data_IF_213140165487
#
_entry.id   IF_213140165487
#
_cell.length_a   1.000
_cell.length_b   1.000
_cell.length_c   1.000
_cell.angle_alpha   90.00
_cell.angle_beta   90.00
_cell.angle_gamma   90.00
#
_symmetry.space_group_name_H-M   'P 1'
#
loop_
_entity.id
_entity.type
_entity.pdbx_description
1 polymer ?
#
# COMPACT_ATOMS: atom_id res chain seq x y z
N UNK A 1 19.72 -20.88 17.14
CA UNK A 1 18.51 -20.15 16.25
C UNK A 1 18.66 -19.11 15.33
N UNK A 2 17.91 -19.16 14.45
CA UNK A 2 18.13 -18.47 13.02
C UNK A 2 17.36 -17.74 13.36
N UNK A 3 17.74 -16.04 14.08
CA UNK A 3 16.41 -14.94 13.49
C UNK A 3 16.35 -14.32 12.31
N UNK A 4 15.12 -15.00 12.04
CA UNK A 4 14.60 -14.00 10.86
C UNK A 4 14.69 -12.84 10.67
N UNK A 5 15.49 -11.80 10.11
CA UNK A 5 15.76 -10.29 9.53
C UNK A 5 14.82 -10.12 8.98
N UNK A 6 13.39 -10.45 8.61
CA UNK A 6 12.80 -10.24 8.08
C UNK A 6 11.04 -9.81 8.66
N UNK A 7 11.32 -10.15 9.63
CA UNK A 7 10.18 -10.46 11.17
C UNK A 7 10.54 -8.82 11.26
N UNK A 8 8.92 -8.27 11.20
CA UNK A 8 9.04 -6.77 11.80
C UNK A 8 8.22 -6.09 10.91
N UNK A 9 8.28 -4.95 11.02
CA UNK A 9 7.03 -3.87 10.36
C UNK A 9 8.41 -2.97 9.69
N UNK A 10 7.95 -2.71 8.31
CA UNK A 10 8.94 -2.12 7.16
C UNK A 10 7.80 -0.91 6.89
N UNK A 11 8.70 0.42 6.88
CA UNK A 11 8.23 1.45 6.02
C UNK A 11 7.85 1.34 4.44
N UNK A 12 6.89 1.42 4.03
CA UNK A 12 7.13 1.65 2.37
C UNK A 12 7.77 2.88 2.04
N UNK A 13 8.84 2.78 1.06
CA UNK A 13 9.74 4.10 0.55
C UNK A 13 9.36 4.60 -0.76
N UNK A 14 9.28 3.31 -1.65
CA UNK A 14 8.69 3.57 -3.28
C UNK A 14 7.57 2.12 -3.58
N UNK A 15 7.24 2.51 -4.57
CA UNK A 15 6.30 1.50 -4.90
C UNK A 15 5.97 1.84 -6.64
N UNK A 16 6.66 0.96 -7.53
CA UNK A 16 6.36 0.99 -9.09
C UNK A 16 5.57 -0.55 -9.72
N UNK A 17 5.24 -0.31 -10.87
CA UNK A 17 4.35 -1.37 -11.70
C UNK A 17 4.94 -1.10 -12.79
N UNK A 18 6.15 -2.41 -13.60
CA UNK A 18 6.99 -2.33 -14.45
C UNK A 18 6.15 -3.47 -15.67
N UNK A 19 5.79 -2.98 -16.69
CA UNK A 19 5.72 -4.07 -17.50
C UNK A 19 6.13 -4.79 -18.36
N UNK A 20 6.50 -5.93 -18.97
CA UNK A 20 7.35 -6.52 -19.84
C UNK A 20 7.90 -5.96 -21.00
N UNK A 21 7.44 -4.92 -21.21
CA UNK A 21 8.34 -3.72 -22.02
C UNK A 21 9.33 -2.81 -21.17
N UNK A 22 9.51 -2.74 -19.88
CA UNK A 22 10.06 -1.69 -19.15
C UNK A 22 9.74 -0.76 -18.79
N UNK A 23 8.07 -0.43 -19.33
CA UNK A 23 7.34 0.77 -18.90
C UNK A 23 7.04 0.78 -17.53
N UNK A 24 7.55 2.01 -16.84
CA UNK A 24 7.26 2.18 -15.75
C UNK A 24 5.82 3.00 -14.81
N UNK A 25 5.14 2.55 -13.94
CA UNK A 25 3.79 3.03 -13.60
C UNK A 25 3.59 2.91 -11.85
N UNK A 26 3.22 4.29 -11.64
CA UNK A 26 3.26 4.53 -10.16
C UNK A 26 1.83 4.81 -10.08
N UNK A 27 0.99 3.86 -9.59
CA UNK A 27 -0.77 3.52 -9.74
C UNK A 27 -1.14 4.62 -8.41
N UNK A 28 -0.14 4.09 -7.52
CA UNK A 28 -0.58 5.23 -6.19
C UNK A 28 -0.01 6.35 -5.94
N UNK A 29 0.69 6.99 -7.18
CA UNK A 29 1.90 8.27 -7.47
C UNK A 29 3.10 7.46 -6.93
N UNK A 30 4.24 8.68 -6.99
CA UNK A 30 5.39 8.60 -6.68
C UNK A 30 5.96 8.57 -4.87
N UNK A 31 4.63 9.46 -4.45
CA UNK A 31 4.88 9.98 -3.17
C UNK A 31 4.01 8.73 -2.26
N UNK A 32 3.95 7.49 -2.62
CA UNK A 32 2.95 6.68 -2.09
C UNK A 32 3.00 6.14 -0.65
N UNK A 33 2.66 6.12 0.18
CA UNK A 33 2.85 5.11 1.49
C UNK A 33 2.17 4.14 2.12
N UNK A 34 2.58 3.44 2.93
CA UNK A 34 2.29 2.14 3.67
C UNK A 34 3.44 1.51 4.35
N UNK A 35 2.68 0.59 4.53
CA UNK A 35 3.63 -0.71 5.61
C UNK A 35 3.52 -2.04 5.12
N UNK A 36 4.96 -2.87 4.94
CA UNK A 36 4.51 -4.02 4.93
C UNK A 36 5.19 -4.98 6.50
N UNK A 37 4.44 -5.66 6.78
CA UNK A 37 4.33 -6.74 7.91
C UNK A 37 4.55 -8.06 7.86
N UNK A 38 5.98 -8.56 8.65
CA UNK A 38 6.01 -9.98 8.40
C UNK A 38 5.91 -10.40 9.81
N UNK A 39 5.58 -11.23 10.04
CA UNK A 39 4.93 -11.93 11.47
C UNK A 39 5.91 -13.45 11.56
N UNK A 40 6.20 -13.55 13.07
CA UNK A 40 7.26 -15.04 13.33
C UNK A 40 5.98 -16.33 12.73
N UNK A 41 4.66 -16.22 12.98
CA UNK A 41 4.08 -17.31 12.30
C UNK A 41 4.37 -17.06 11.01
N UNK A 42 5.14 -16.31 10.40
CA UNK A 42 5.20 -16.93 8.39
C UNK A 42 3.92 -16.07 7.72
N UNK A 43 3.23 -15.31 8.50
CA UNK A 43 2.24 -14.55 7.82
C UNK A 43 2.98 -13.09 6.98
N UNK A 44 2.31 -12.64 6.08
CA UNK A 44 2.79 -11.55 5.15
C UNK A 44 1.76 -10.26 4.90
N UNK A 45 1.56 -9.08 5.33
CA UNK A 45 0.42 -8.00 5.08
C UNK A 45 0.93 -6.69 4.81
N UNK A 46 0.85 -6.28 3.51
CA UNK A 46 0.60 -5.21 2.56
C UNK A 46 -0.34 -4.40 2.77
N UNK A 47 0.28 -2.89 3.25
CA UNK A 47 -0.99 -1.90 3.15
C UNK A 47 -0.48 -0.81 1.85
N UNK A 48 -1.01 -0.34 1.09
CA UNK A 48 -0.06 0.74 0.13
C UNK A 48 -1.56 1.93 0.21
N UNK A 49 -1.31 3.17 -0.08
CA UNK A 49 -2.18 3.67 -0.28
C UNK A 49 -1.37 5.21 -1.16
N UNK A 50 -2.23 6.15 -1.83
CA UNK A 50 -2.07 7.17 -2.38
C UNK A 50 -1.72 7.95 -1.44
N UNK A 51 -0.51 9.13 -1.00
CA UNK A 51 -0.52 9.83 0.29
C UNK A 51 -1.42 11.11 0.40
N UNK A 52 -2.31 11.41 -1.01
CA UNK A 52 -2.98 12.49 -1.31
C UNK A 52 -4.41 12.17 -1.62
N UNK A 53 -4.69 11.00 -1.11
CA UNK A 53 -5.92 10.45 -0.83
C UNK A 53 -6.97 11.61 -0.45
N UNK A 54 -7.96 12.34 -1.56
CA UNK A 54 -9.17 12.73 -1.38
C UNK A 54 -9.75 12.76 0.12
N UNK A 55 -10.13 13.09 0.78
CA UNK A 55 -11.08 12.81 2.01
C UNK A 55 -12.01 12.69 1.50
N UNK A 56 -13.04 11.54 1.92
CA UNK A 56 -14.16 10.88 1.37
C UNK A 56 -15.40 12.22 1.56
N UNK A 57 -16.06 12.44 1.11
CA UNK A 57 -16.67 13.92 1.03
C UNK A 57 -18.08 13.71 2.27
N UNK A 58 -18.51 12.29 2.60
CA UNK A 58 -19.11 11.96 3.18
C UNK A 58 -18.53 11.66 4.50
N UNK A 59 -19.00 11.86 6.14
CA UNK A 59 -18.50 10.93 7.35
C UNK A 59 -19.17 9.49 7.32
N UNK A 60 -19.57 9.09 6.50
CA UNK A 60 -20.50 7.66 6.41
C UNK A 60 -19.39 7.30 5.38
N UNK A 61 -18.26 6.47 6.33
CA UNK A 61 -17.42 5.24 5.43
C UNK A 61 -18.06 4.30 4.70
N UNK A 62 -19.48 4.10 4.62
CA UNK A 62 -20.62 3.27 4.43
C UNK A 62 -20.96 3.91 2.80
N UNK A 63 -21.28 5.13 2.64
CA UNK A 63 -21.77 6.06 1.66
C UNK A 63 -20.65 6.60 1.04
N UNK A 64 -19.56 6.24 1.04
CA UNK A 64 -18.84 7.04 -0.37
C UNK A 64 -19.55 6.18 -1.74
N UNK A 65 -19.48 6.85 -2.39
CA UNK A 65 -19.42 6.94 -3.78
C UNK A 65 -18.86 5.77 -4.29
N UNK A 66 -19.13 4.47 -5.35
CA UNK A 66 -18.52 3.86 -6.10
C UNK A 66 -16.96 4.51 -6.15
N UNK A 67 -17.13 5.66 -6.61
CA UNK A 67 -15.77 6.30 -7.55
C UNK A 67 -14.76 6.20 -6.13
N UNK A 68 -15.45 6.85 -5.10
CA UNK A 68 -14.26 6.74 -3.87
C UNK A 68 -14.40 5.96 -3.12
N UNK A 69 -14.77 4.34 -3.41
CA UNK A 69 -14.79 3.13 -2.69
C UNK A 69 -13.27 2.46 -4.02
N UNK A 70 -13.22 2.87 -4.64
CA UNK A 70 -12.32 2.02 -5.59
C UNK A 70 -10.97 3.17 -5.69
N UNK A 71 -10.04 3.75 -4.84
CA UNK A 71 -9.43 4.62 -5.05
C UNK A 71 -8.71 3.61 -3.93
#
# INVERSE_FOLDING_TARGET
MVQNRFVGTWRLVSFELKDVNGKVSYPYGKDTIGYLMYTEDGYMSTVIMAARRPKFSSADFLGGSTQEKAN
#
